data_IF_001385307318
#
_entry.id   IF_001385307318
#
_cell.length_a   1.000
_cell.length_b   1.000
_cell.length_c   1.000
_cell.angle_alpha   90.00
_cell.angle_beta   90.00
_cell.angle_gamma   90.00
#
_symmetry.space_group_name_H-M   'P 1'
#
loop_
_entity.id
_entity.type
_entity.pdbx_description
1 polymer ?
#
# COMPACT_ATOMS: atom_id res chain seq x y z
N UNK A 1 25.59 7.21 -10.81
CA UNK A 1 26.26 6.29 -9.74
C UNK A 1 25.51 4.76 -9.48
N UNK A 2 27.04 4.15 -9.87
CA UNK A 2 26.76 2.91 -9.69
C UNK A 2 26.02 2.15 -8.25
N UNK A 3 25.19 1.11 -8.12
CA UNK A 3 24.96 0.71 -7.16
C UNK A 3 26.14 0.23 -6.10
N UNK A 4 27.17 -0.34 -6.53
CA UNK A 4 28.56 -0.85 -5.84
C UNK A 4 28.99 0.64 -4.97
N UNK A 5 28.61 1.69 -5.59
CA UNK A 5 29.24 2.91 -4.61
C UNK A 5 28.55 3.52 -3.56
N UNK A 6 27.43 2.68 -3.05
CA UNK A 6 26.49 3.03 -1.99
C UNK A 6 27.40 2.16 -0.74
N UNK A 7 26.64 2.67 0.24
CA UNK A 7 27.15 2.19 1.38
C UNK A 7 26.57 0.86 1.68
N UNK A 8 27.21 -0.03 2.60
CA UNK A 8 26.12 -1.05 3.15
C UNK A 8 25.07 -0.43 3.94
N UNK A 9 23.99 -1.25 3.60
CA UNK A 9 22.69 -1.00 4.18
C UNK A 9 21.85 0.17 3.75
N UNK A 10 22.32 0.83 2.68
CA UNK A 10 21.66 1.22 1.78
C UNK A 10 20.51 0.90 0.79
N UNK A 11 19.66 1.08 0.44
CA UNK A 11 19.03 0.37 -0.85
C UNK A 11 19.49 0.56 -2.05
N UNK A 12 19.32 0.05 -2.81
CA UNK A 12 20.17 0.09 -3.93
C UNK A 12 19.45 1.21 -4.98
N UNK A 13 18.47 1.43 -4.85
CA UNK A 13 17.65 2.88 -5.27
C UNK A 13 17.38 3.69 -4.91
N UNK A 14 17.28 4.89 -5.34
CA UNK A 14 16.78 5.97 -4.57
C UNK A 14 15.66 6.49 -3.92
N UNK A 15 14.67 5.72 -4.22
CA UNK A 15 13.34 5.79 -3.79
C UNK A 15 12.55 4.18 -4.10
N UNK A 16 11.94 3.47 -2.91
CA UNK A 16 10.88 2.45 -3.33
C UNK A 16 10.62 2.38 -4.88
N UNK A 17 9.80 3.60 -5.09
CA UNK A 17 8.94 3.59 -6.54
C UNK A 17 10.34 3.28 -7.50
N UNK A 18 11.22 3.19 -7.58
CA UNK A 18 12.30 3.02 -8.63
C UNK A 18 12.84 1.18 -8.35
N UNK A 19 12.90 0.41 -7.40
CA UNK A 19 13.39 -0.55 -6.50
C UNK A 19 11.92 -1.41 -6.83
N UNK A 20 10.74 -1.12 -6.90
CA UNK A 20 9.96 -1.73 -7.15
C UNK A 20 9.63 -1.78 -8.59
N UNK A 21 10.21 -0.94 -9.52
CA UNK A 21 9.63 -1.31 -11.18
C UNK A 21 8.68 -0.17 -11.74
N UNK A 22 8.46 0.98 -10.96
CA UNK A 22 7.88 2.23 -11.71
C UNK A 22 6.67 1.93 -11.29
N UNK A 23 5.80 2.79 -12.12
CA UNK A 23 4.33 3.07 -11.84
C UNK A 23 3.68 1.66 -12.30
N UNK A 24 4.16 1.16 -13.12
CA UNK A 24 3.42 0.11 -14.01
C UNK A 24 3.38 -0.90 -12.62
N UNK A 25 4.44 -1.49 -12.12
CA UNK A 25 4.60 -2.28 -11.05
C UNK A 25 3.93 -1.65 -9.42
N UNK A 26 4.01 -0.84 -9.24
CA UNK A 26 2.93 0.00 -8.22
C UNK A 26 1.22 -0.52 -9.08
N UNK A 27 0.90 -0.72 -9.94
CA UNK A 27 -0.39 -0.68 -10.46
C UNK A 27 -0.65 -1.89 -10.91
N UNK A 28 0.29 -2.79 -11.22
CA UNK A 28 0.14 -4.54 -10.75
C UNK A 28 -0.28 -4.52 -9.30
N UNK A 29 0.75 -3.88 -7.95
CA UNK A 29 0.83 -4.48 -7.05
C UNK A 29 -1.18 -3.78 -6.26
N UNK A 30 -1.57 -3.03 -7.19
CA UNK A 30 -2.81 -2.27 -6.25
C UNK A 30 -3.70 -3.51 -7.12
N UNK A 31 -3.98 -3.62 -7.97
CA UNK A 31 -4.90 -4.47 -8.64
C UNK A 31 -4.56 -6.00 -7.97
N UNK A 32 -3.64 -6.60 -7.94
CA UNK A 32 -3.21 -7.65 -7.04
C UNK A 32 -4.00 -7.69 -5.93
N UNK A 33 -3.73 -7.19 -4.90
CA UNK A 33 -4.11 -6.39 -3.57
C UNK A 33 -5.69 -6.42 -3.36
N UNK A 34 -6.59 -5.71 -4.61
CA UNK A 34 -7.95 -6.05 -4.18
C UNK A 34 -8.44 -6.82 -5.01
N UNK A 35 -8.10 -8.05 -5.66
CA UNK A 35 -8.54 -9.36 -6.03
C UNK A 35 -8.62 -9.69 -5.04
N UNK A 36 -7.11 -9.74 -4.35
CA UNK A 36 -7.09 -10.84 -2.78
C UNK A 36 -8.24 -10.55 -2.13
N UNK A 37 -8.43 -9.23 -1.43
CA UNK A 37 -9.39 -8.71 -0.70
C UNK A 37 -10.61 -9.28 -1.00
N UNK A 38 -11.15 -9.18 -2.89
CA UNK A 38 -12.48 -10.01 -2.82
C UNK A 38 -12.84 -11.38 -3.22
N UNK A 39 -11.67 -12.03 -3.15
CA UNK A 39 -11.53 -13.31 -3.57
C UNK A 39 -10.95 -14.27 -2.41
N UNK A 40 -10.10 -13.65 -1.08
CA UNK A 40 -9.76 -14.28 -0.19
C UNK A 40 -10.66 -14.40 1.25
N UNK A 41 -11.28 -15.03 1.45
CA UNK A 41 -12.32 -15.33 2.79
C UNK A 41 -11.26 -14.48 3.95
N UNK A 42 -10.05 -14.74 4.12
CA UNK A 42 -9.24 -14.60 5.34
C UNK A 42 -9.18 -12.84 5.33
N UNK A 43 -9.56 -12.29 4.46
CA UNK A 43 -9.63 -10.14 4.15
C UNK A 43 -11.28 -10.00 4.33
N UNK A 44 -12.10 -11.08 4.78
CA UNK A 44 -13.58 -10.84 4.74
C UNK A 44 -13.63 -9.47 5.64
N UNK A 45 -13.06 -9.42 6.33
CA UNK A 45 -13.43 -7.95 7.35
C UNK A 45 -12.71 -6.63 6.67
N UNK A 46 -11.70 -6.77 6.07
CA UNK A 46 -11.28 -5.60 5.21
C UNK A 46 -12.14 -5.17 4.00
N UNK A 47 -12.58 -6.07 3.73
CA UNK A 47 -13.54 -6.55 2.23
C UNK A 47 -15.01 -5.65 2.29
N UNK A 48 -14.92 -6.05 3.75
CA UNK A 48 -16.73 -5.30 4.53
C UNK A 48 -16.13 -3.66 4.56
N UNK A 49 -15.48 -3.21 5.19
CA UNK A 49 -15.09 -2.34 5.98
C UNK A 49 -15.40 -0.97 4.06
N UNK A 50 -14.61 -1.81 3.11
CA UNK A 50 -14.60 -1.02 2.14
C UNK A 50 -16.01 -0.54 1.26
N UNK A 51 -17.48 -1.57 2.13
CA UNK A 51 -18.69 -1.08 0.88
C UNK A 51 -18.12 -1.87 -0.66
N UNK A 52 -19.62 -1.47 -1.29
CA UNK A 52 -19.88 -2.29 -2.26
C UNK A 52 -18.66 -1.79 -3.52
N UNK A 53 -18.71 -0.85 -3.42
CA UNK A 53 -17.83 -0.20 -4.89
C UNK A 53 -16.34 0.08 -4.70
N UNK A 54 -15.50 -1.32 -5.10
CA UNK A 54 -13.90 -1.07 -5.38
C UNK A 54 -13.35 -0.20 -6.13
N UNK A 55 -13.77 -0.02 -7.09
CA UNK A 55 -13.15 0.35 -9.01
C UNK A 55 -12.43 2.27 -8.66
N UNK A 56 -13.26 2.89 -7.38
CA UNK A 56 -12.89 4.56 -7.35
C UNK A 56 -11.64 4.27 -6.31
N UNK A 57 -11.55 3.53 -5.34
CA UNK A 57 -10.72 3.25 -3.81
C UNK A 57 -9.50 2.50 -4.59
N UNK A 58 -9.97 1.49 -6.03
CA UNK A 58 -8.34 0.98 -6.58
C UNK A 58 -7.82 2.13 -7.47
N UNK A 59 -8.46 3.08 -7.75
CA UNK A 59 -7.80 3.89 -9.08
C UNK A 59 -7.31 5.26 -7.50
N UNK A 60 -7.55 5.41 -6.86
CA UNK A 60 -6.71 5.71 -5.82
C UNK A 60 -5.65 5.82 -4.96
N UNK A 61 -5.72 4.74 -4.85
CA UNK A 61 -4.70 3.62 -3.91
C UNK A 61 -3.27 3.88 -4.84
N UNK A 62 -4.04 3.29 -5.89
CA UNK A 62 -2.65 3.62 -7.50
C UNK A 62 -1.83 5.02 -7.31
N UNK A 63 -3.03 5.76 -7.51
CA UNK A 63 -1.81 7.27 -7.23
C UNK A 63 -1.40 7.52 -5.97
N UNK A 64 -2.25 7.21 -4.75
CA UNK A 64 -1.72 7.44 -3.69
C UNK A 64 -0.04 6.42 -3.48
N UNK A 65 -0.03 5.54 -4.01
CA UNK A 65 1.12 4.81 -3.82
C UNK A 65 2.13 5.45 -4.78
N UNK A 66 1.95 5.46 -5.79
CA UNK A 66 2.92 6.03 -7.08
C UNK A 66 3.99 7.19 -5.97
N UNK A 67 2.99 8.30 -5.27
CA UNK A 67 3.76 9.22 -4.81
C UNK A 67 4.20 8.96 -3.72
N UNK A 68 3.77 7.85 -2.62
CA UNK A 68 4.30 7.75 -1.63
C UNK A 68 5.29 6.53 -1.80
N UNK A 69 5.76 5.96 -2.52
CA UNK A 69 6.93 5.41 -2.98
C UNK A 69 8.27 6.38 -3.28
N UNK A 70 7.74 7.65 -3.78
CA UNK A 70 8.88 8.55 -4.28
C UNK A 70 8.71 8.83 -6.01
N UNK A 71 7.47 8.26 -6.42
CA UNK A 71 7.13 8.51 -7.89
C UNK A 71 6.61 9.88 -7.83
N UNK A 72 6.15 9.89 -9.00
CA UNK A 72 4.86 11.31 -9.78
C UNK A 72 3.87 11.15 -8.36
N UNK A 73 3.55 12.23 -7.78
CA UNK A 73 2.81 13.13 -6.99
C UNK A 73 0.76 12.71 -7.31
N UNK A 74 0.82 12.08 -8.05
CA UNK A 74 -0.47 11.76 -9.01
C UNK A 74 -2.39 12.13 -7.82
N UNK A 75 -1.76 11.71 -6.57
CA UNK A 75 -2.84 11.87 -5.85
C UNK A 75 -2.74 13.36 -5.40
N UNK A 76 -2.10 13.84 -4.98
CA UNK A 76 -1.71 15.24 -4.55
C UNK A 76 -1.85 16.17 -5.81
N UNK A 77 -1.59 15.99 -6.95
CA UNK A 77 -1.91 16.68 -8.35
C UNK A 77 -3.07 16.82 -8.26
N UNK A 78 -4.09 15.74 -7.95
CA UNK A 78 -5.35 15.84 -8.74
C UNK A 78 -6.26 16.20 -7.19
N UNK A 79 -6.15 15.59 -5.92
CA UNK A 79 -7.02 15.56 -4.92
C UNK A 79 -6.15 16.10 -3.87
N UNK A 80 -5.16 17.42 -3.96
CA UNK A 80 -4.66 17.78 -2.93
C UNK A 80 -3.96 16.71 -1.97
N UNK A 81 -3.81 17.79 -0.87
CA UNK A 81 -3.59 16.40 0.39
C UNK A 81 -3.97 15.55 0.84
N UNK A 82 -3.59 14.43 0.65
CA UNK A 82 -3.97 13.24 1.02
C UNK A 82 -5.31 12.83 2.04
N UNK A 83 -4.74 13.53 3.51
CA UNK A 83 -5.57 13.29 5.06
C UNK A 83 -5.69 12.35 4.87
N UNK A 84 -5.02 10.85 5.47
CA UNK A 84 -5.25 10.20 5.48
C UNK A 84 -6.47 9.78 6.19
N UNK A 85 -5.47 9.91 7.76
CA UNK A 85 -6.49 9.61 9.03
C UNK A 85 -7.87 10.17 8.99
N UNK A 86 -8.30 11.73 8.36
CA UNK A 86 -9.36 12.05 8.20
C UNK A 86 -10.21 11.57 7.26
N UNK A 87 -9.71 10.96 5.88
CA UNK A 87 -10.47 10.56 5.17
C UNK A 87 -11.18 8.81 5.63
N UNK A 88 -10.12 8.09 6.52
CA UNK A 88 -10.88 7.13 6.78
C UNK A 88 -11.31 7.05 8.25
N UNK A 89 -11.58 8.41 8.92
CA UNK A 89 -12.89 8.35 9.82
C UNK A 89 -13.96 7.94 9.56
N UNK A 90 -14.68 8.18 8.65
CA UNK A 90 -16.19 7.70 8.23
C UNK A 90 -16.02 5.86 8.05
N UNK A 91 -15.05 5.14 8.14
CA UNK A 91 -15.11 3.86 8.17
C UNK A 91 -14.17 3.09 9.44
N UNK A 92 -15.23 2.10 9.72
CA UNK A 92 -14.71 1.56 11.19
C UNK A 92 -13.18 0.87 11.15
N UNK A 93 -12.17 0.93 11.34
CA UNK A 93 -11.11 0.57 11.19
C UNK A 93 -10.47 0.31 12.62
N UNK A 94 -10.37 -1.38 12.87
CA UNK A 94 -10.01 -1.50 14.14
C UNK A 94 -8.79 -2.49 13.60
N UNK A 95 -8.03 -3.74 14.56
CA UNK A 95 -7.16 -4.26 14.66
C UNK A 95 -7.37 -5.27 13.91
N UNK A 96 -8.60 -6.08 13.62
CA UNK A 96 -8.71 -6.58 12.49
C UNK A 96 -8.30 -6.12 10.77
N UNK A 97 -9.27 -4.98 10.93
CA UNK A 97 -8.70 -4.58 9.45
C UNK A 97 -7.85 -3.90 9.19
N UNK A 98 -6.78 -3.76 10.38
CA UNK A 98 -5.68 -3.51 10.22
C UNK A 98 -4.56 -4.58 9.89
N UNK A 99 -4.76 -5.31 10.53
CA UNK A 99 -3.87 -6.57 10.32
C UNK A 99 -4.33 -7.25 9.05
N UNK A 100 -5.57 -7.61 8.63
CA UNK A 100 -5.92 -7.76 7.52
C UNK A 100 -5.02 -6.97 6.21
N UNK A 101 -5.68 -5.31 6.07
CA UNK A 101 -4.94 -4.94 5.12
C UNK A 101 -3.47 -5.19 4.83
N UNK A 102 -2.52 -4.88 5.83
CA UNK A 102 -1.12 -5.62 5.95
C UNK A 102 -0.76 -7.36 5.77
N UNK A 103 -1.49 -7.82 5.73
CA UNK A 103 -1.28 -10.00 5.69
C UNK A 103 -1.73 -9.58 4.23
N UNK A 104 -3.11 -8.71 3.52
CA UNK A 104 -3.16 -9.15 1.99
C UNK A 104 -2.32 -8.20 0.80
N UNK A 105 -2.10 -6.90 1.43
CA UNK A 105 -0.80 -6.09 0.69
C UNK A 105 1.03 -6.84 0.91
N UNK A 106 1.11 -7.79 1.98
CA UNK A 106 2.14 -8.64 2.31
C UNK A 106 1.84 -9.44 0.72
N UNK A 107 0.41 -10.26 0.96
CA UNK A 107 0.23 -11.29 -0.02
C UNK A 107 0.58 -10.86 -1.48
N UNK A 108 -0.17 -9.16 -1.95
CA UNK A 108 -0.18 -9.21 -3.10
C UNK A 108 1.37 -8.90 -3.60
N UNK A 109 2.29 -8.49 -2.75
CA UNK A 109 3.77 -8.31 -2.90
C UNK A 109 4.52 -9.40 -3.02
N UNK A 110 3.95 -10.60 -2.15
CA UNK A 110 4.58 -11.84 -2.80
C UNK A 110 4.54 -12.24 -4.10
N UNK A 111 3.19 -12.21 -4.76
CA UNK A 111 2.78 -12.47 -5.70
C UNK A 111 3.13 -11.85 -7.20
N UNK A 112 3.06 -10.40 -6.74
CA UNK A 112 3.70 -9.22 -7.94
C UNK A 112 5.38 -9.57 -8.19
N UNK A 113 5.95 -10.49 -7.09
CA UNK A 113 7.31 -10.72 -6.75
C UNK A 113 8.43 -9.13 -6.64
N UNK A 114 7.65 -8.69 -5.58
CA UNK A 114 8.36 -7.77 -4.97
C UNK A 114 9.56 -8.11 -4.43
N UNK A 115 10.95 -7.55 -4.81
CA UNK A 115 12.02 -8.16 -4.04
C UNK A 115 11.52 -7.78 -2.73
N UNK A 116 12.68 -9.25 -1.89
CA UNK A 116 11.90 -9.55 -0.21
C UNK A 116 12.79 -8.50 0.51
N UNK A 117 14.09 -7.99 0.29
CA UNK A 117 14.41 -6.96 1.07
C UNK A 117 13.42 -5.65 1.39
N UNK A 118 12.95 -5.02 -0.32
CA UNK A 118 11.81 -3.87 -0.36
C UNK A 118 10.83 -4.49 0.73
N UNK A 119 10.23 -5.55 -0.04
CA UNK A 119 9.07 -5.93 0.70
C UNK A 119 9.00 -6.10 2.38
N UNK A 120 9.62 -6.22 3.27
CA UNK A 120 10.24 -6.64 4.06
C UNK A 120 10.30 -5.11 4.67
N UNK A 121 10.72 -3.82 3.88
CA UNK A 121 10.52 -2.52 4.90
C UNK A 121 9.51 -1.76 4.19
N UNK A 122 8.94 -2.39 3.15
CA UNK A 122 7.30 -1.61 3.15
C UNK A 122 6.37 -2.34 4.16
N UNK A 123 6.39 -3.91 4.44
CA UNK A 123 5.70 -4.02 5.25
C UNK A 123 5.58 -2.99 6.21
N UNK A 124 6.70 -3.17 7.06
CA UNK A 124 6.36 -1.98 8.01
C UNK A 124 5.89 -1.33 7.75
N UNK A 125 6.73 -0.32 7.36
CA UNK A 125 5.79 1.16 6.76
C UNK A 125 4.57 1.27 7.19
N UNK A 126 3.84 -0.03 5.66
CA UNK A 126 2.33 -0.22 5.72
C UNK A 126 2.00 -0.11 7.56
N UNK A 127 2.61 -1.20 8.24
CA UNK A 127 1.60 -1.20 8.92
C UNK A 127 1.70 -0.29 10.03
N UNK A 128 2.68 0.51 9.80
CA UNK A 128 3.05 1.93 10.92
C UNK A 128 1.60 2.95 10.50
N UNK A 129 1.32 2.70 9.14
CA UNK A 129 0.74 3.76 8.25
C UNK A 129 -1.16 3.20 8.73
N UNK A 130 -0.81 2.01 8.46
CA UNK A 130 -2.51 1.09 8.78
C UNK A 130 -2.37 1.47 10.18
N UNK A 131 -2.03 1.47 11.30
CA UNK A 131 -2.06 1.23 12.62
C UNK A 131 -2.60 2.84 12.85
N UNK A 132 -1.75 4.11 12.30
CA UNK A 132 -2.16 4.87 12.36
C UNK A 132 -4.07 5.81 12.12
N UNK A 133 -4.24 4.43 10.82
CA UNK A 133 -5.90 5.13 10.24
C UNK A 133 -6.37 4.25 11.40
N UNK A 134 -6.31 3.53 12.29
CA UNK A 134 -7.31 2.72 13.41
C UNK A 134 -8.11 4.20 13.91
N UNK A 135 -9.54 3.60 14.11
CA UNK A 135 -10.36 4.32 14.98
C UNK A 135 -11.19 3.71 16.23
N UNK A 136 -10.90 2.46 15.69
CA UNK A 136 -11.38 1.36 17.04
C UNK A 136 -10.66 0.68 17.63
N UNK A 137 -10.62 0.43 19.17
CA UNK A 137 -9.30 -0.30 20.31
C UNK A 137 -9.42 -1.51 19.87
N UNK A 138 -10.38 -1.87 19.34
CA UNK A 138 -10.41 -3.93 18.83
C UNK A 138 -10.27 -4.06 17.36
#
# INVERSE_FOLDING_TARGET
MNIEDKPPGNPPFETPFAWIGGESQVHALVDRFYDLMDLEPDYAALRAAHGTELANAREKLKMFLTGWMGGPQRYTEQFGHPRLRMRHMPFSIGIAERDQWVACMDQAMQETHVDVTLRTRLKESFMQTADWMRNRGV
#
